data_IF_004974402181
#
_entry.id   IF_004974402181
#
_cell.length_a   1.000
_cell.length_b   1.000
_cell.length_c   1.000
_cell.angle_alpha   90.00
_cell.angle_beta   90.00
_cell.angle_gamma   90.00
#
_symmetry.space_group_name_H-M   'P 1'
#
loop_
_entity.id
_entity.type
_entity.pdbx_description
1 polymer ?
#
# COMPACT_ATOMS: atom_id res chain seq x y z
N UNK A 1 68.20 45.60 -27.64
CA UNK A 1 66.91 44.47 -27.96
C UNK A 1 65.66 45.45 -27.90
N UNK A 2 65.41 45.45 -29.60
CA UNK A 2 64.23 46.05 -29.81
C UNK A 2 62.97 45.35 -29.35
N UNK A 3 62.04 45.67 -28.73
CA UNK A 3 60.90 45.11 -28.22
C UNK A 3 59.32 45.70 -29.66
N UNK A 4 59.78 44.05 -30.31
CA UNK A 4 58.47 44.28 -31.47
C UNK A 4 57.14 44.29 -30.78
N UNK A 5 56.29 45.76 -30.27
CA UNK A 5 55.09 45.72 -30.04
C UNK A 5 54.03 45.49 -31.43
N UNK A 6 53.21 44.14 -31.07
CA UNK A 6 52.36 43.98 -32.22
C UNK A 6 51.33 44.09 -31.66
N UNK A 7 50.75 44.87 -32.75
CA UNK A 7 49.13 45.83 -32.76
C UNK A 7 47.96 44.69 -33.10
N UNK A 8 47.41 44.19 -32.11
CA UNK A 8 46.17 43.16 -32.30
C UNK A 8 44.92 43.86 -32.49
N UNK A 9 44.64 43.66 -33.85
CA UNK A 9 43.36 44.60 -33.98
C UNK A 9 41.91 43.46 -33.42
N UNK A 10 40.97 43.99 -33.11
CA UNK A 10 39.82 43.33 -32.56
C UNK A 10 38.66 43.62 -33.34
N UNK A 11 38.87 43.26 -34.86
CA UNK A 11 37.70 43.85 -35.44
C UNK A 11 37.16 42.29 -35.93
N UNK A 12 35.78 42.39 -35.31
CA UNK A 12 34.92 41.08 -35.69
C UNK A 12 34.23 41.26 -36.80
N UNK A 13 34.60 41.97 -37.54
CA UNK A 13 34.17 41.79 -39.18
C UNK A 13 34.75 40.62 -40.49
N UNK A 14 36.03 40.48 -40.08
CA UNK A 14 36.33 39.06 -40.92
C UNK A 14 36.05 37.68 -40.40
N UNK A 15 35.46 37.49 -39.06
CA UNK A 15 35.39 36.09 -38.24
C UNK A 15 34.09 35.14 -39.21
N UNK A 16 34.71 33.79 -39.46
CA UNK A 16 33.11 33.24 -39.85
C UNK A 16 32.00 32.70 -38.73
N UNK A 17 30.63 32.95 -38.78
CA UNK A 17 29.88 32.91 -38.15
C UNK A 17 30.22 31.24 -37.08
N UNK A 18 30.79 30.36 -37.62
CA UNK A 18 30.90 29.04 -36.89
C UNK A 18 32.03 29.60 -35.62
N UNK A 19 33.10 30.67 -36.23
CA UNK A 19 33.97 30.96 -35.38
C UNK A 19 33.38 31.99 -34.42
N UNK A 20 33.00 32.71 -34.67
CA UNK A 20 31.85 33.94 -33.93
C UNK A 20 31.22 32.47 -33.01
N UNK A 21 30.43 31.85 -33.11
CA UNK A 21 29.49 30.72 -32.03
C UNK A 21 30.12 30.45 -31.56
N UNK A 22 31.19 29.68 -31.41
CA UNK A 22 32.57 28.47 -31.08
C UNK A 22 32.93 29.36 -29.63
N UNK A 23 33.49 31.12 -30.18
CA UNK A 23 33.99 31.70 -29.42
C UNK A 23 32.98 32.31 -28.04
N UNK A 24 31.84 32.56 -28.80
CA UNK A 24 30.30 32.86 -27.57
C UNK A 24 30.16 31.71 -26.95
N UNK A 25 29.97 30.51 -27.43
CA UNK A 25 29.49 29.40 -26.72
C UNK A 25 30.71 28.95 -25.55
N UNK A 26 32.25 29.24 -25.76
CA UNK A 26 33.28 28.88 -25.40
C UNK A 26 33.08 30.31 -23.76
N UNK A 27 33.00 31.04 -24.49
CA UNK A 27 32.86 32.23 -23.07
C UNK A 27 31.95 31.97 -22.34
N UNK A 28 30.39 31.83 -22.73
CA UNK A 28 29.75 31.73 -22.33
C UNK A 28 29.48 30.31 -21.13
N UNK A 29 29.75 29.40 -21.62
CA UNK A 29 30.36 28.72 -20.82
C UNK A 29 31.05 28.87 -19.81
N UNK A 30 32.37 29.21 -20.12
CA UNK A 30 33.28 29.42 -18.94
C UNK A 30 32.58 30.24 -18.01
N UNK A 31 31.74 31.85 -18.18
CA UNK A 31 31.48 32.16 -17.05
C UNK A 31 30.38 31.84 -16.17
N UNK A 32 29.47 30.93 -16.68
CA UNK A 32 28.57 30.24 -15.75
C UNK A 32 28.98 28.36 -15.73
N UNK A 33 29.45 28.03 -16.36
CA UNK A 33 29.48 26.82 -15.65
C UNK A 33 29.29 25.78 -14.67
N UNK A 34 29.42 27.24 -13.84
CA UNK A 34 28.53 26.97 -12.18
C UNK A 34 26.98 26.48 -12.25
N UNK A 35 26.41 27.73 -12.87
CA UNK A 35 24.60 27.79 -13.23
C UNK A 35 24.53 26.72 -13.97
N UNK A 36 25.20 26.46 -14.92
CA UNK A 36 24.83 25.36 -16.21
C UNK A 36 24.79 23.87 -15.43
N UNK A 37 25.74 23.40 -14.69
CA UNK A 37 26.20 22.64 -13.91
C UNK A 37 25.17 22.20 -12.94
N UNK A 38 24.68 23.50 -12.30
CA UNK A 38 23.45 23.07 -11.27
C UNK A 38 22.18 22.98 -11.76
N UNK A 39 22.10 24.00 -13.00
CA UNK A 39 20.68 23.30 -13.69
C UNK A 39 20.92 22.12 -14.34
N UNK A 40 21.91 21.39 -14.74
CA UNK A 40 21.85 20.02 -15.58
C UNK A 40 21.55 19.10 -13.82
N UNK A 41 22.14 19.42 -12.76
CA UNK A 41 22.03 18.03 -11.80
C UNK A 41 20.70 18.40 -11.11
N UNK A 42 20.08 19.53 -11.38
CA UNK A 42 19.00 19.79 -11.12
C UNK A 42 17.68 19.50 -12.17
N UNK A 43 17.75 18.98 -13.26
CA UNK A 43 16.99 18.51 -14.32
C UNK A 43 17.49 17.14 -14.51
N UNK A 44 18.71 16.80 -13.87
CA UNK A 44 18.80 15.00 -13.32
C UNK A 44 18.09 14.69 -12.31
N UNK A 45 18.34 14.73 -11.21
CA UNK A 45 17.56 14.72 -9.85
C UNK A 45 16.45 15.26 -10.27
N UNK A 46 15.66 15.59 -11.06
CA UNK A 46 14.14 16.14 -11.39
C UNK A 46 13.78 14.69 -12.06
N UNK A 47 14.24 14.79 -13.09
CA UNK A 47 14.04 13.48 -13.86
C UNK A 47 13.74 11.73 -13.34
N UNK A 48 14.77 12.04 -12.70
CA UNK A 48 14.77 10.55 -11.79
C UNK A 48 13.91 10.49 -10.60
N UNK A 49 13.77 11.99 -9.88
CA UNK A 49 12.60 11.83 -8.90
C UNK A 49 11.35 11.48 -9.55
N UNK A 50 10.99 11.74 -11.02
CA UNK A 50 9.64 12.05 -11.35
C UNK A 50 9.28 10.39 -11.96
N UNK A 51 10.66 9.65 -12.35
CA UNK A 51 10.80 8.14 -12.91
C UNK A 51 10.30 7.74 -11.38
N UNK A 52 11.48 7.82 -10.35
CA UNK A 52 11.31 6.77 -9.36
C UNK A 52 9.58 7.08 -8.69
N UNK A 53 8.61 8.33 -8.70
CA UNK A 53 7.43 8.48 -8.00
C UNK A 53 6.40 8.00 -9.29
N UNK A 54 6.61 7.82 -10.53
CA UNK A 54 5.74 7.01 -11.53
C UNK A 54 5.78 5.64 -10.87
N UNK A 55 6.82 4.97 -10.54
CA UNK A 55 6.83 3.79 -10.71
C UNK A 55 6.50 3.30 -9.40
N UNK A 56 6.55 4.40 -8.22
CA UNK A 56 5.98 4.01 -6.80
C UNK A 56 4.65 4.40 -7.18
N UNK A 57 3.94 4.96 -7.86
CA UNK A 57 2.32 5.25 -7.99
C UNK A 57 2.24 3.84 -8.56
N UNK A 58 2.74 3.25 -9.86
CA UNK A 58 2.29 1.99 -10.05
C UNK A 58 1.74 0.47 -9.86
N UNK A 59 3.63 0.73 -8.45
CA UNK A 59 3.52 -0.57 -7.85
C UNK A 59 2.03 -0.34 -6.61
N UNK A 60 1.79 0.90 -6.03
CA UNK A 60 0.51 1.18 -5.10
C UNK A 60 -0.37 1.22 -5.76
N UNK A 61 -0.66 1.07 -6.67
CA UNK A 61 -1.91 1.04 -7.44
C UNK A 61 -2.29 -0.51 -7.41
N UNK A 62 -1.25 -1.01 -8.24
CA UNK A 62 -1.26 -3.15 -8.28
C UNK A 62 -1.42 -3.50 -6.87
N UNK A 63 -0.77 -3.44 -5.80
CA UNK A 63 -0.62 -3.69 -4.68
C UNK A 63 -1.86 -3.45 -3.61
N UNK A 64 -2.79 -1.90 -4.20
CA UNK A 64 -3.84 -1.98 -3.59
C UNK A 64 -5.15 -2.95 -4.10
N UNK A 65 -5.40 -3.15 -5.60
CA UNK A 65 -6.05 -3.95 -5.89
C UNK A 65 -5.55 -5.74 -5.48
N UNK A 66 -4.61 -6.10 -5.19
CA UNK A 66 -3.82 -7.05 -4.99
C UNK A 66 -4.34 -7.62 -3.59
N UNK A 67 -4.67 -6.40 -2.53
CA UNK A 67 -4.74 -6.35 -0.91
C UNK A 67 -6.10 -6.18 -1.17
N UNK A 68 -7.38 -5.68 -2.11
CA UNK A 68 -8.45 -6.29 -2.13
C UNK A 68 -8.48 -7.59 -2.33
N UNK A 69 -7.99 -8.57 -3.24
CA UNK A 69 -8.12 -9.82 -3.42
C UNK A 69 -7.67 -10.96 -2.39
N UNK A 70 -6.61 -9.95 -1.86
CA UNK A 70 -6.13 -10.88 -0.89
C UNK A 70 -7.39 -10.67 0.72
N UNK A 71 -7.93 -9.96 0.93
CA UNK A 71 -8.82 -9.48 1.80
C UNK A 71 -10.53 -10.52 1.80
N UNK A 72 -10.60 -10.11 0.53
CA UNK A 72 -11.80 -10.90 -0.43
C UNK A 72 -11.15 -12.62 0.57
N UNK A 73 -10.37 -13.06 -0.09
CA UNK A 73 -9.63 -14.23 0.67
C UNK A 73 -10.06 -14.58 2.13
N UNK A 74 -9.24 -13.77 2.51
CA UNK A 74 -9.28 -13.90 4.28
C UNK A 74 -10.93 -13.85 4.38
N UNK A 75 -11.76 -12.95 4.30
CA UNK A 75 -13.26 -12.60 4.27
C UNK A 75 -13.98 -14.51 3.92
N UNK A 76 -13.69 -15.04 3.03
CA UNK A 76 -14.14 -16.02 2.28
C UNK A 76 -13.67 -17.44 3.04
N UNK A 77 -12.17 -17.01 3.63
CA UNK A 77 -12.18 -18.22 4.88
C UNK A 77 -12.88 -17.97 6.00
N UNK A 78 -12.74 -17.43 6.42
CA UNK A 78 -13.16 -16.72 7.56
C UNK A 78 -15.24 -17.18 7.35
N UNK A 79 -15.75 -16.60 6.40
CA UNK A 79 -16.99 -17.23 6.13
C UNK A 79 -17.31 -18.76 5.67
N UNK A 80 -16.86 -19.78 5.12
CA UNK A 80 -16.53 -21.09 5.01
C UNK A 80 -16.24 -21.84 6.13
N UNK A 81 -15.13 -21.36 7.12
CA UNK A 81 -15.19 -21.48 8.35
C UNK A 81 -16.68 -21.71 9.66
N UNK A 82 -16.60 -19.88 9.28
CA UNK A 82 -18.33 -19.92 9.75
C UNK A 82 -19.77 -21.03 9.80
N UNK A 83 -19.30 -21.51 8.42
CA UNK A 83 -20.51 -22.09 7.82
C UNK A 83 -20.23 -23.84 8.00
N UNK A 84 -19.31 -24.35 8.37
CA UNK A 84 -18.96 -25.50 8.03
C UNK A 84 -17.05 -25.65 8.81
N UNK A 85 -17.38 -25.76 10.06
CA UNK A 85 -15.98 -25.60 10.83
C UNK A 85 -15.37 -27.02 10.60
N UNK A 86 -16.25 -27.92 10.67
CA UNK A 86 -15.60 -29.51 10.15
C UNK A 86 -14.83 -29.81 8.84
N UNK A 87 -15.43 -29.22 7.81
CA UNK A 87 -14.90 -29.07 6.62
C UNK A 87 -13.65 -28.51 6.69
N UNK A 88 -13.46 -26.99 7.09
CA UNK A 88 -12.76 -25.92 7.11
C UNK A 88 -12.85 -25.71 8.67
N UNK A 89 -11.50 -26.33 9.28
CA UNK A 89 -10.88 -26.23 10.77
C UNK A 89 -10.28 -25.10 10.59
N UNK A 90 -9.49 -24.49 10.27
CA UNK A 90 -8.67 -23.20 10.17
C UNK A 90 -9.63 -22.10 9.79
N UNK A 91 -9.84 -21.14 10.34
CA UNK A 91 -10.19 -19.54 9.73
C UNK A 91 -8.58 -18.58 9.11
N UNK A 92 -8.03 -19.27 9.24
CA UNK A 92 -6.11 -18.97 9.06
C UNK A 92 -5.68 -19.24 7.70
N UNK A 93 -5.48 -18.19 7.01
CA UNK A 93 -4.35 -18.54 6.32
C UNK A 93 -3.08 -18.04 6.14
N UNK A 94 -1.82 -18.85 5.91
CA UNK A 94 -0.43 -18.32 6.03
C UNK A 94 -0.40 -17.10 4.91
N UNK A 95 0.69 -16.15 5.33
CA UNK A 95 0.97 -15.33 4.74
C UNK A 95 1.85 -16.11 3.40
N UNK A 96 2.71 -16.90 3.90
CA UNK A 96 3.34 -17.49 1.98
C UNK A 96 2.54 -17.80 1.22
N UNK A 97 0.90 -18.62 1.86
CA UNK A 97 0.08 -19.56 0.64
C UNK A 97 -0.75 -18.19 0.23
N UNK A 98 -1.14 -17.41 1.00
CA UNK A 98 -1.99 -16.32 0.16
C UNK A 98 -0.85 -15.27 -0.65
N UNK A 99 0.31 -14.89 -0.66
CA UNK A 99 1.32 -14.34 -1.54
C UNK A 99 1.05 -15.51 -2.65
N UNK A 100 1.72 -16.27 -2.77
CA UNK A 100 1.70 -17.43 -3.94
C UNK A 100 0.61 -17.51 -5.15
N UNK A 101 -0.92 -17.47 -3.73
CA UNK A 101 -2.23 -17.23 -4.20
C UNK A 101 -2.23 -16.05 -4.90
N UNK A 102 -2.00 -14.99 -4.67
CA UNK A 102 -2.56 -13.32 -4.95
C UNK A 102 -1.70 -13.41 -6.08
N UNK A 103 -0.32 -13.42 -6.06
CA UNK A 103 0.55 -13.21 -6.78
C UNK A 103 1.07 -14.27 -8.54
N UNK A 104 0.07 -15.43 -8.37
CA UNK A 104 -0.19 -16.28 -9.22
C UNK A 104 0.82 -15.78 -10.70
N UNK A 105 0.46 -14.36 -11.25
CA UNK A 105 0.73 -14.04 -12.90
C UNK A 105 1.99 -13.76 -12.74
N UNK A 106 3.06 -13.37 -11.49
CA UNK A 106 3.98 -12.70 -11.11
C UNK A 106 4.31 -13.58 -11.01
N UNK A 107 5.93 -13.83 -11.99
CA UNK A 107 7.09 -14.48 -12.46
C UNK A 107 8.53 -14.41 -11.67
N UNK A 108 9.01 -12.61 -12.05
CA UNK A 108 9.84 -12.01 -11.66
C UNK A 108 9.86 -12.13 -9.96
N UNK A 109 10.71 -12.75 -9.18
CA UNK A 109 10.89 -12.64 -7.66
C UNK A 109 11.15 -11.28 -7.37
N UNK A 110 11.65 -10.48 -7.87
CA UNK A 110 12.33 -9.06 -7.28
C UNK A 110 11.32 -8.51 -7.26
N UNK A 111 10.32 -8.30 -8.41
CA UNK A 111 9.01 -7.69 -8.66
C UNK A 111 8.22 -7.92 -7.71
N UNK A 112 7.48 -9.49 -7.18
CA UNK A 112 6.83 -10.39 -6.46
C UNK A 112 7.33 -9.83 -5.27
N UNK A 113 8.19 -9.54 -4.79
CA UNK A 113 8.76 -9.28 -3.23
C UNK A 113 8.57 -7.74 -2.96
N UNK A 114 8.48 -6.97 -4.20
CA UNK A 114 8.27 -5.76 -4.00
C UNK A 114 6.84 -5.22 -3.50
N UNK A 115 5.94 -5.75 -4.32
CA UNK A 115 4.67 -5.46 -4.65
C UNK A 115 4.08 -6.53 -3.21
N UNK A 116 4.71 -7.60 -2.86
CA UNK A 116 4.05 -8.33 -1.92
C UNK A 116 4.08 -7.23 -0.43
N UNK A 117 5.83 -6.63 -0.50
CA UNK A 117 5.70 -6.40 0.71
C UNK A 117 5.06 -4.61 0.92
N UNK A 118 4.19 -4.16 -0.28
CA UNK A 118 2.91 -2.71 -0.45
C UNK A 118 1.83 -3.58 0.16
N UNK A 119 1.39 -5.07 -0.18
CA UNK A 119 0.05 -5.52 -0.09
C UNK A 119 0.17 -6.22 1.66
N UNK A 120 1.32 -6.58 2.06
CA UNK A 120 1.61 -6.84 3.71
C UNK A 120 1.09 -5.50 4.09
N UNK A 121 1.85 -4.61 3.83
CA UNK A 121 1.48 -3.58 5.02
C UNK A 121 -0.14 -2.63 4.53
N UNK A 122 -0.43 -3.06 3.19
CA UNK A 122 -1.83 -2.20 3.43
C UNK A 122 -2.88 -3.93 4.25
N UNK A 123 -2.90 -5.27 4.02
CA UNK A 123 -3.48 -6.01 4.95
C UNK A 123 -3.53 -5.69 6.35
N UNK A 124 -1.89 -5.81 7.13
CA UNK A 124 -1.93 -6.03 7.90
C UNK A 124 -2.02 -4.18 8.55
N UNK A 125 -2.32 -3.38 8.12
CA UNK A 125 -3.02 -2.25 8.60
C UNK A 125 -4.37 -1.96 8.51
N UNK A 126 -4.90 -2.94 7.99
CA UNK A 126 -6.10 -3.05 8.15
C UNK A 126 -7.07 -3.86 9.30
N UNK A 127 -7.70 -3.21 9.97
CA UNK A 127 -8.41 -3.43 11.77
C UNK A 127 -9.21 -4.80 11.36
N UNK A 128 -9.46 -5.16 10.02
CA UNK A 128 -10.16 -6.71 10.26
C UNK A 128 -9.35 -7.60 9.83
N UNK A 129 -8.14 -7.17 9.77
CA UNK A 129 -6.69 -8.66 9.85
C UNK A 129 -6.17 -8.47 11.50
N UNK A 130 -6.10 -9.46 11.53
CA UNK A 130 -5.64 -9.96 12.87
C UNK A 130 -4.36 -10.76 12.30
N UNK A 131 -3.01 -10.33 12.80
CA UNK A 131 -1.77 -11.37 12.47
C UNK A 131 -1.49 -11.89 13.88
N UNK A 132 -1.04 -13.13 13.42
CA UNK A 132 -0.27 -13.84 14.11
C UNK A 132 0.54 -15.30 13.76
N UNK A 133 1.96 -15.48 14.92
CA UNK A 133 2.47 -16.40 14.22
C UNK A 133 2.04 -18.10 14.99
N UNK A 134 1.94 -19.31 13.74
CA UNK A 134 1.43 -20.44 14.21
C UNK A 134 1.91 -21.53 13.89
N UNK A 135 1.96 -22.34 14.45
CA UNK A 135 2.73 -23.51 13.52
C UNK A 135 1.30 -23.99 12.64
N UNK A 136 1.42 -24.14 11.35
CA UNK A 136 0.62 -24.54 10.38
C UNK A 136 0.59 -26.01 10.60
N UNK A 137 -0.45 -26.68 9.90
CA UNK A 137 -0.68 -28.03 9.54
C UNK A 137 0.56 -29.21 9.53
N UNK A 138 1.57 -28.83 8.67
CA UNK A 138 2.38 -29.27 8.14
C UNK A 138 4.01 -29.24 9.31
N UNK A 139 3.33 -28.42 10.21
CA UNK A 139 4.74 -28.46 11.01
C UNK A 139 5.84 -27.15 10.88
N UNK A 140 4.95 -26.30 10.01
CA UNK A 140 5.88 -25.61 9.84
C UNK A 140 4.89 -24.26 10.69
N UNK A 141 6.09 -23.14 11.38
CA UNK A 141 5.58 -22.39 12.05
C UNK A 141 5.84 -21.03 11.02
N UNK A 142 4.61 -20.20 10.69
CA UNK A 142 4.53 -19.40 9.77
C UNK A 142 3.61 -17.94 10.55
N UNK A 143 3.78 -16.94 9.70
CA UNK A 143 2.91 -15.47 9.98
C UNK A 143 1.27 -16.06 9.27
N UNK A 144 0.20 -16.10 10.26
CA UNK A 144 -0.68 -16.55 9.71
C UNK A 144 -1.40 -14.91 10.21
N UNK A 145 -2.74 -14.59 8.81
CA UNK A 145 -3.35 -14.06 8.96
C UNK A 145 -5.28 -14.32 8.94
N UNK A 146 -5.96 -13.95 10.24
CA UNK A 146 -7.29 -13.99 10.04
C UNK A 146 -8.18 -12.81 9.71
N UNK A 147 -9.14 -13.28 8.99
CA UNK A 147 -10.67 -12.32 9.20
C UNK A 147 -11.36 -12.03 10.05
N UNK A 148 -11.24 -10.75 11.18
CA UNK A 148 -11.96 -10.96 12.16
C UNK A 148 -13.47 -9.71 12.07
N UNK A 149 -13.16 -9.10 10.71
CA UNK A 149 -14.61 -8.67 10.51
C UNK A 149 -16.04 -9.03 10.44
N UNK A 150 -16.97 -8.70 10.42
CA UNK A 150 -18.26 -8.96 9.84
C UNK A 150 -17.97 -10.49 8.73
N UNK A 151 -18.49 -11.13 9.47
CA UNK A 151 -18.93 -12.56 8.28
C UNK A 151 -20.15 -12.61 7.88
N UNK A 152 -20.36 -12.85 6.19
CA UNK A 152 -21.98 -13.49 5.82
C UNK A 152 -21.92 -15.00 6.18
N UNK A 153 -22.84 -15.34 6.24
CA UNK A 153 -23.37 -16.57 6.22
C UNK A 153 -23.41 -16.55 5.01
N UNK A 154 -23.34 -17.48 4.24
CA UNK A 154 -23.89 -18.07 2.49
C UNK A 154 -24.85 -19.09 3.22
N UNK A 155 -25.76 -18.69 3.77
CA UNK A 155 -27.22 -19.61 3.64
C UNK A 155 -28.03 -19.32 2.39
N UNK A 156 -27.57 -20.36 1.65
CA UNK A 156 -28.92 -20.80 0.55
C UNK A 156 -30.60 -20.12 0.50
N UNK A 157 -31.13 -19.29 -0.13
CA UNK A 157 -31.77 -18.45 -0.04
C UNK A 157 -32.70 -18.33 1.41
N UNK A 158 -32.17 -17.34 1.62
CA UNK A 158 -33.63 -16.21 1.82
C UNK A 158 -32.89 -15.28 2.29
N UNK A 159 -33.40 -13.90 1.83
CA UNK A 159 -32.45 -12.79 2.10
C UNK A 159 -33.30 -11.48 3.37
N UNK A 160 -32.43 -12.13 4.60
CA UNK A 160 -31.97 -11.04 5.58
C UNK A 160 -31.25 -11.89 6.73
N UNK A 161 -30.02 -11.62 6.76
CA UNK A 161 -29.29 -11.93 8.04
C UNK A 161 -28.35 -11.04 8.14
N UNK A 162 -28.32 -10.33 9.17
CA UNK A 162 -27.38 -9.12 9.66
C UNK A 162 -26.32 -10.04 9.84
N UNK A 163 -25.39 -9.51 9.77
CA UNK A 163 -24.03 -9.99 9.72
C UNK A 163 -23.46 -10.83 11.73
N UNK A 164 -23.18 -11.98 11.85
CA UNK A 164 -22.74 -12.09 13.14
C UNK A 164 -21.22 -11.65 13.70
N UNK A 165 -22.44 -10.31 14.24
CA UNK A 165 -21.26 -9.87 15.43
C UNK A 165 -21.28 -10.66 16.13
N UNK A 166 -19.24 -10.99 16.38
CA UNK A 166 -19.25 -12.22 17.60
C UNK A 166 -19.83 -11.82 18.89
N UNK A 167 -20.09 -12.53 19.22
CA UNK A 167 -20.59 -12.33 20.94
C UNK A 167 -20.19 -12.33 21.53
N UNK A 168 -19.50 -11.57 22.09
CA UNK A 168 -18.43 -11.41 23.21
C UNK A 168 -19.32 -11.63 25.02
N UNK A 169 -19.37 -13.37 25.39
CA UNK A 169 -20.18 -14.30 25.98
C UNK A 169 -19.08 -13.78 27.23
N UNK A 170 -19.32 -12.54 28.21
CA UNK A 170 -18.68 -12.27 29.34
C UNK A 170 -19.35 -13.63 30.26
N UNK A 171 -18.17 -13.92 31.03
CA UNK A 171 -18.39 -15.21 31.98
C UNK A 171 -19.14 -14.65 32.70
N UNK A 172 -20.25 -15.65 33.66
CA UNK A 172 -20.65 -15.57 34.72
C UNK A 172 -22.35 -14.84 34.54
N UNK A 173 -23.34 -15.46 34.21
CA UNK A 173 -24.64 -15.91 34.88
C UNK A 173 -25.45 -17.22 34.76
N UNK A 174 -25.19 -18.15 35.20
CA UNK A 174 -26.29 -18.91 35.38
C UNK A 174 -27.73 -18.19 35.85
N UNK A 175 -29.06 -18.39 35.06
CA UNK A 175 -30.42 -18.80 35.50
C UNK A 175 -31.11 -18.96 34.39
N UNK A 176 -31.74 -20.01 34.46
CA UNK A 176 -33.32 -19.81 34.21
C UNK A 176 -34.25 -19.51 32.98
N UNK A 177 -34.28 -20.60 32.13
CA UNK A 177 -35.84 -20.82 31.63
C UNK A 177 -37.08 -20.30 31.12
N UNK A 178 -37.28 -20.00 29.89
CA UNK A 178 -38.58 -20.03 29.16
C UNK A 178 -39.33 -18.86 29.97
N UNK A 179 -39.83 -18.06 28.75
CA UNK A 179 -41.28 -17.54 28.58
C UNK A 179 -41.45 -16.43 27.76
N UNK A 180 -42.68 -16.39 26.88
CA UNK A 180 -42.85 -15.72 25.46
C UNK A 180 -43.47 -14.54 25.89
N UNK A 181 -43.43 -13.47 24.73
CA UNK A 181 -44.45 -12.98 24.91
C UNK A 181 -44.65 -11.28 24.93
N UNK A 182 -44.82 -10.30 24.25
CA UNK A 182 -44.73 -9.04 24.32
C UNK A 182 -43.70 -7.81 24.03
N UNK A 183 -43.82 -7.15 22.85
CA UNK A 183 -42.83 -6.16 22.51
C UNK A 183 -42.50 -5.18 23.59
N UNK A 184 -41.21 -4.84 23.78
CA UNK A 184 -41.21 -3.22 24.33
C UNK A 184 -40.48 -2.96 23.41
N UNK A 185 -40.73 -1.22 23.39
CA UNK A 185 -40.08 -0.04 22.57
C UNK A 185 -38.62 -0.18 22.38
N UNK A 186 -37.72 0.21 21.52
CA UNK A 186 -36.52 0.78 22.04
C UNK A 186 -36.67 1.86 22.13
N UNK A 187 -36.57 1.80 23.21
CA UNK A 187 -35.96 3.47 23.96
C UNK A 187 -34.56 3.44 23.71
N UNK A 188 -34.73 4.81 22.53
CA UNK A 188 -33.08 5.45 22.30
C UNK A 188 -32.52 6.40 23.14
N UNK A 189 -32.05 5.48 23.95
CA UNK A 189 -30.89 6.05 24.52
C UNK A 189 -30.03 7.69 23.94
N UNK A 190 -30.17 8.83 24.20
CA UNK A 190 -29.78 9.75 23.67
C UNK A 190 -28.40 9.92 24.32
N UNK A 191 -27.67 9.91 23.57
CA UNK A 191 -26.50 10.18 24.86
C UNK A 191 -25.88 11.82 24.65
N UNK A 192 -25.55 12.27 26.13
CA UNK A 192 -25.39 13.12 26.42
C UNK A 192 -24.08 13.64 26.80
N UNK A 193 -22.97 14.40 26.00
CA UNK A 193 -21.90 14.53 25.93
C UNK A 193 -21.62 15.28 26.60
N UNK A 194 -21.32 14.99 28.35
CA UNK A 194 -20.42 16.25 29.13
C UNK A 194 -19.34 16.33 29.84
N UNK A 195 -18.65 17.37 28.70
CA UNK A 195 -17.56 17.83 29.23
C UNK A 195 -17.15 19.03 28.54
N UNK A 196 -17.24 20.23 29.77
CA UNK A 196 -16.62 21.98 28.84
C UNK A 196 -15.01 21.50 28.31
N UNK A 197 -14.74 21.97 27.56
CA UNK A 197 -13.10 22.35 26.68
C UNK A 197 -12.53 23.42 27.50
N UNK A 198 -11.56 23.12 28.37
CA UNK A 198 -10.68 23.95 28.97
C UNK A 198 -9.76 23.81 28.32
#
# INVERSE_FOLDING_TARGET
>A
QTSVRSFRSTSLAAVSFRCALKRSVRLTIRQHLRELVGILALAITAAYGQRTISRRRSTSTQAKHLAGVALDKLATQASLHAQDPVGYPEPLISMVALRDDVLRDEFRAQERNRIWTAVQKLVEGNANVRTMVREGRTGDVSRMWEWIGAVYRIEGGSAHQSPAVGKITSPGRLDDSMTSGSGLEIEKRKWEESRPYY
#
